data_IF_620887279163
#
_entry.id   IF_620887279163
#
_cell.length_a   1.000
_cell.length_b   1.000
_cell.length_c   1.000
_cell.angle_alpha   90.00
_cell.angle_beta   90.00
_cell.angle_gamma   90.00
#
_symmetry.space_group_name_H-M   'P 1'
#
loop_
_entity.id
_entity.type
_entity.pdbx_description
1 polymer ?
#
# COMPACT_ATOMS: atom_id res chain seq x y z
N UNK A 1 14.61 -30.57 -7.89
CA UNK A 1 14.52 -29.13 -8.20
C UNK A 1 14.79 -29.24 -9.76
N UNK A 2 13.69 -28.33 -10.27
CA UNK A 2 14.44 -28.43 -11.90
C UNK A 2 14.77 -27.22 -12.40
N UNK A 3 15.13 -26.35 -13.64
CA UNK A 3 15.98 -25.50 -13.80
C UNK A 3 15.46 -24.13 -13.90
N UNK A 4 14.36 -24.40 -13.45
CA UNK A 4 13.12 -22.70 -13.31
C UNK A 4 13.37 -22.48 -11.76
N UNK A 5 13.32 -23.74 -10.51
CA UNK A 5 13.78 -23.31 -9.37
C UNK A 5 15.04 -22.93 -9.41
N UNK A 6 16.02 -23.17 -9.75
CA UNK A 6 16.91 -22.79 -9.55
C UNK A 6 17.69 -21.36 -10.21
N UNK A 7 16.88 -21.24 -11.35
CA UNK A 7 16.95 -19.81 -11.69
C UNK A 7 16.41 -18.88 -10.82
N UNK A 8 15.25 -19.09 -10.56
CA UNK A 8 14.39 -18.43 -9.57
C UNK A 8 15.26 -18.18 -8.11
N UNK A 9 16.03 -19.27 -7.55
CA UNK A 9 17.17 -18.80 -6.59
C UNK A 9 17.80 -17.99 -6.96
N UNK A 10 18.66 -18.36 -8.07
CA UNK A 10 19.95 -17.64 -8.23
C UNK A 10 19.26 -15.96 -8.47
N UNK A 11 18.36 -15.73 -8.91
CA UNK A 11 17.77 -14.42 -9.23
C UNK A 11 17.18 -13.36 -7.83
N UNK A 12 16.34 -14.46 -6.97
CA UNK A 12 16.25 -13.99 -5.90
C UNK A 12 17.54 -13.48 -4.87
N UNK A 13 18.43 -14.01 -4.81
CA UNK A 13 19.66 -13.60 -4.30
C UNK A 13 20.04 -12.65 -4.66
N UNK A 14 19.79 -12.23 -5.86
CA UNK A 14 20.59 -10.45 -6.10
C UNK A 14 20.06 -9.59 -5.34
N UNK A 15 21.10 -8.44 -5.16
CA UNK A 15 20.92 -6.97 -4.14
C UNK A 15 18.86 -6.43 -4.28
N UNK A 16 19.32 -6.15 -5.96
CA UNK A 16 17.71 -5.57 -6.79
C UNK A 16 17.02 -6.65 -6.11
N UNK A 17 16.64 -8.05 -6.27
CA UNK A 17 15.20 -8.77 -5.97
C UNK A 17 15.37 -8.74 -4.59
N UNK A 18 16.44 -8.72 -3.87
CA UNK A 18 16.19 -8.81 -2.06
C UNK A 18 15.33 -6.82 -1.72
N UNK A 19 16.19 -5.58 -2.65
CA UNK A 19 15.07 -4.61 -2.63
C UNK A 19 13.90 -4.44 -2.86
N UNK A 20 13.62 -5.39 -3.73
CA UNK A 20 12.12 -5.20 -4.74
C UNK A 20 11.31 -6.01 -3.11
N UNK A 21 11.67 -7.02 -3.03
CA UNK A 21 10.67 -7.84 -1.60
C UNK A 21 10.88 -6.32 -0.83
N UNK A 22 11.56 -5.78 -0.11
CA UNK A 22 11.55 -5.27 1.27
C UNK A 22 10.94 -4.17 0.81
N UNK A 23 10.45 -3.58 0.04
CA UNK A 23 10.42 -2.42 -0.78
C UNK A 23 8.34 -2.81 -1.06
N UNK A 24 8.23 -4.48 -1.66
CA UNK A 24 6.68 -4.60 -1.17
C UNK A 24 6.52 -4.87 0.06
N UNK A 25 7.06 -4.74 1.24
CA UNK A 25 6.43 -4.79 2.75
C UNK A 25 6.50 -3.82 3.42
N UNK A 26 7.31 -2.55 2.28
CA UNK A 26 7.02 -1.36 3.28
C UNK A 26 6.17 -0.23 2.80
N UNK A 27 6.63 -0.66 1.00
CA UNK A 27 5.64 0.53 0.17
C UNK A 27 4.20 0.40 0.50
N UNK A 28 3.37 -0.80 1.20
CA UNK A 28 2.21 -0.56 1.69
C UNK A 28 1.82 -0.10 2.87
N UNK A 29 2.67 -0.05 3.83
CA UNK A 29 2.66 0.58 5.09
C UNK A 29 3.01 1.84 4.87
N UNK A 30 3.49 3.12 4.29
CA UNK A 30 3.67 4.09 3.75
C UNK A 30 2.11 4.57 3.29
N UNK A 31 1.38 3.73 2.52
CA UNK A 31 0.54 3.95 1.31
C UNK A 31 -0.74 4.68 2.35
N UNK A 32 -0.90 3.04 3.60
CA UNK A 32 -1.87 3.23 4.20
C UNK A 32 -1.54 4.19 5.07
N UNK A 33 -0.07 4.66 5.80
CA UNK A 33 -0.15 5.69 6.74
C UNK A 33 -0.67 7.58 5.83
N UNK A 34 -0.21 7.32 4.90
CA UNK A 34 -0.04 8.74 3.90
C UNK A 34 -1.69 9.05 3.78
N UNK A 35 -2.65 7.43 3.65
CA UNK A 35 -3.94 7.62 3.37
C UNK A 35 -4.63 8.12 4.87
N UNK A 36 -4.50 7.08 5.93
CA UNK A 36 -4.90 7.53 7.14
C UNK A 36 -4.58 8.57 8.47
N UNK A 37 -3.24 9.79 7.84
CA UNK A 37 -3.02 11.14 8.03
C UNK A 37 -3.91 12.14 7.35
N UNK A 38 -4.31 12.04 5.99
CA UNK A 38 -4.58 12.62 5.02
C UNK A 38 -6.21 12.83 5.54
N UNK A 39 -6.87 11.47 5.74
CA UNK A 39 -8.13 10.92 6.37
C UNK A 39 -8.54 11.74 7.63
N UNK A 40 -7.78 11.33 8.69
CA UNK A 40 -7.62 12.06 10.09
C UNK A 40 -7.76 13.83 10.46
N UNK A 41 -6.50 14.29 9.06
CA UNK A 41 -6.90 15.64 8.36
C UNK A 41 -8.26 15.99 8.45
N UNK A 42 -9.17 15.51 7.52
CA UNK A 42 -10.25 15.89 6.51
C UNK A 42 -11.26 15.08 6.71
N UNK A 43 -11.16 14.09 7.10
CA UNK A 43 -12.40 13.39 7.71
C UNK A 43 -13.28 13.38 6.08
N UNK A 44 -12.63 12.69 4.78
CA UNK A 44 -12.85 12.99 3.67
C UNK A 44 -12.26 11.43 2.95
N UNK A 45 -12.98 10.83 2.03
CA UNK A 45 -11.98 10.32 1.18
C UNK A 45 -11.20 10.82 0.75
N UNK A 46 -9.84 9.93 0.69
CA UNK A 46 -8.26 10.43 0.12
C UNK A 46 -8.43 10.30 -1.66
N UNK A 47 -8.52 11.29 -2.32
CA UNK A 47 -8.51 10.74 -3.93
C UNK A 47 -7.38 10.21 -4.18
N UNK A 48 -7.25 9.42 -5.37
CA UNK A 48 -6.30 8.42 -5.79
C UNK A 48 -5.19 9.16 -6.25
N UNK A 49 -5.41 10.58 -6.94
CA UNK A 49 -4.35 11.40 -7.11
C UNK A 49 -3.27 12.09 -6.73
N UNK A 50 -3.93 11.87 -5.30
CA UNK A 50 -3.23 12.50 -4.27
C UNK A 50 -2.14 11.73 -3.40
N UNK A 51 -2.61 10.59 -3.97
CA UNK A 51 -1.62 9.03 -3.51
C UNK A 51 -0.48 8.49 -3.94
N UNK A 52 -0.34 9.73 -5.08
CA UNK A 52 1.40 9.43 -5.43
C UNK A 52 1.61 7.97 -5.85
N UNK A 53 0.49 7.74 -6.47
CA UNK A 53 0.97 5.95 -7.22
C UNK A 53 1.34 6.32 -8.54
N UNK A 54 2.64 5.45 -8.84
CA UNK A 54 2.96 5.49 -10.13
C UNK A 54 3.40 3.96 -10.73
N UNK A 55 2.68 3.83 -11.65
CA UNK A 55 3.21 2.30 -12.29
C UNK A 55 2.10 1.19 -11.95
N UNK A 56 2.69 0.12 -12.03
CA UNK A 56 1.80 -0.87 -11.73
C UNK A 56 2.01 -1.59 -10.40
N UNK A 57 3.15 -0.96 -9.50
CA UNK A 57 3.62 -1.17 -7.81
C UNK A 57 2.11 -0.67 -7.22
N UNK A 58 2.00 0.56 -7.81
CA UNK A 58 1.19 1.87 -6.71
C UNK A 58 -0.02 0.99 -6.73
N UNK A 59 -0.63 0.59 -8.20
CA UNK A 59 -2.21 0.12 -8.29
C UNK A 59 -2.29 -0.76 -7.39
N UNK A 60 -1.18 -2.23 -7.68
CA UNK A 60 -0.63 -3.75 -6.97
C UNK A 60 -1.44 -3.41 -5.41
N UNK A 61 -0.39 -2.88 -4.91
CA UNK A 61 -1.07 -1.94 -3.16
C UNK A 61 -1.86 -2.09 -2.82
N UNK A 62 -2.42 -0.77 -3.75
CA UNK A 62 -3.48 -0.57 -3.75
C UNK A 62 -5.04 -1.25 -3.28
N UNK A 63 -5.13 -2.45 -4.38
CA UNK A 63 -5.57 -3.47 -4.81
C UNK A 63 -5.01 -4.40 -3.48
N UNK A 64 -4.05 -4.45 -2.90
CA UNK A 64 -3.73 -5.29 -1.65
C UNK A 64 -4.50 -4.91 -0.25
N UNK A 65 -4.04 -3.61 0.02
CA UNK A 65 -4.55 -2.81 1.06
C UNK A 65 -6.88 -3.28 0.97
N UNK A 66 -7.04 -2.41 -0.29
CA UNK A 66 -8.27 -3.49 -0.51
C UNK A 66 -9.01 -4.71 -0.14
N UNK A 67 -8.19 -5.35 -0.67
CA UNK A 67 -8.47 -7.33 -0.52
C UNK A 67 -8.04 -7.29 0.89
N UNK A 68 -7.46 -6.88 1.99
CA UNK A 68 -6.81 -7.38 2.98
C UNK A 68 -8.05 -6.39 4.04
N UNK A 69 -9.26 -5.35 3.33
CA UNK A 69 -10.12 -4.39 4.21
C UNK A 69 -9.36 -3.73 4.69
N UNK A 70 -8.22 -3.53 4.58
CA UNK A 70 -7.35 -1.97 5.11
C UNK A 70 -8.58 -0.96 4.90
N UNK A 71 -8.53 -0.85 3.32
CA UNK A 71 -9.22 0.63 3.48
C UNK A 71 -10.38 0.23 2.33
N UNK A 72 -11.46 1.37 2.39
CA UNK A 72 -12.14 0.88 1.08
C UNK A 72 -12.14 1.69 0.07
N UNK A 73 -12.54 1.30 -1.04
CA UNK A 73 -12.54 2.35 -2.68
C UNK A 73 -14.03 2.19 -2.94
N UNK A 74 -14.55 3.87 -2.72
CA UNK A 74 -15.68 4.32 -3.63
C UNK A 74 -15.26 5.21 -4.90
N UNK A 75 -16.29 4.95 -6.01
CA UNK A 75 -16.26 5.96 -6.51
C UNK A 75 -16.28 7.23 -6.89
N UNK A 76 -15.28 8.34 -7.31
CA UNK A 76 -15.95 9.69 -7.25
C UNK A 76 -16.47 10.43 -8.40
N UNK A 77 -17.15 11.54 -8.58
CA UNK A 77 -17.69 11.75 -9.51
C UNK A 77 -17.37 13.06 -10.22
N UNK A 78 -16.39 13.77 -9.62
CA UNK A 78 -15.94 14.99 -10.03
C UNK A 78 -14.61 15.47 -10.52
N UNK A 79 -13.73 14.68 -9.50
CA UNK A 79 -12.20 14.99 -9.44
C UNK A 79 -11.55 13.99 -9.56
N UNK A 80 -11.72 13.13 -8.98
CA UNK A 80 -10.97 11.91 -8.65
C UNK A 80 -11.82 10.40 -9.30
N UNK A 81 -11.16 9.36 -10.19
CA UNK A 81 -11.62 8.61 -10.40
C UNK A 81 -12.34 7.18 -9.04
N UNK A 82 -11.40 7.53 -8.32
CA UNK A 82 -11.85 6.62 -6.82
C UNK A 82 -11.31 7.64 -5.53
N UNK A 83 -12.24 7.74 -4.63
CA UNK A 83 -11.79 8.15 -2.65
C UNK A 83 -11.34 6.74 -2.16
N UNK A 84 -10.60 6.93 -1.50
CA UNK A 84 -10.28 5.87 -0.28
C UNK A 84 -10.49 6.11 0.93
N UNK A 85 -10.63 5.56 1.95
CA UNK A 85 -11.01 5.52 3.30
C UNK A 85 -10.55 4.51 4.14
N UNK A 86 -9.84 4.57 5.42
CA UNK A 86 -9.79 3.79 5.92
C UNK A 86 -10.47 2.80 6.93
N UNK A 87 -10.48 1.32 7.21
CA UNK A 87 -11.68 0.76 8.07
C UNK A 87 -11.03 1.13 9.40
N UNK A 88 -11.85 0.76 10.19
CA UNK A 88 -11.79 0.52 11.42
C UNK A 88 -10.45 -0.01 11.61
N UNK A 89 -9.82 -1.56 11.12
CA UNK A 89 -8.83 -2.55 11.02
C UNK A 89 -7.50 -1.80 10.23
N UNK A 90 -7.56 -0.45 9.09
CA UNK A 90 -6.62 0.17 8.79
C UNK A 90 -6.57 1.20 9.57
N UNK A 91 -7.02 1.66 10.58
CA UNK A 91 -6.95 2.97 11.55
C UNK A 91 -6.04 2.28 12.86
N UNK A 92 -6.48 0.88 12.91
CA UNK A 92 -5.70 0.42 14.46
C UNK A 92 -4.63 -0.60 13.88
N UNK A 93 -3.98 -0.57 12.38
CA UNK A 93 -2.78 -1.07 11.91
C UNK A 93 -1.80 0.23 12.43
N UNK A 94 -2.62 1.55 12.07
CA UNK A 94 -1.59 2.56 11.16
C UNK A 94 -1.62 2.93 12.84
N UNK A 95 -2.31 3.35 13.73
CA UNK A 95 -2.00 3.62 15.14
C UNK A 95 -1.00 2.52 15.68
N UNK A 96 -0.69 1.43 15.79
CA UNK A 96 -0.26 0.59 16.26
C UNK A 96 1.64 0.91 15.54
N UNK A 97 1.54 1.15 14.48
CA UNK A 97 2.77 1.10 13.79
C UNK A 97 3.30 2.68 14.00
N UNK A 98 2.19 3.62 14.02
CA UNK A 98 2.79 4.49 14.74
C UNK A 98 3.59 4.62 16.39
N UNK A 99 2.84 3.78 16.90
CA UNK A 99 3.63 3.67 18.25
C UNK A 99 4.89 2.92 18.30
N UNK A 100 4.99 2.16 17.51
CA UNK A 100 6.34 1.22 17.35
C UNK A 100 7.42 2.09 16.57
N UNK A 101 7.14 3.26 15.83
CA UNK A 101 8.11 4.19 15.66
C UNK A 101 8.29 3.79 14.14
N UNK A 102 7.66 3.13 13.95
CA UNK A 102 8.03 2.00 12.07
C UNK A 102 7.62 2.94 10.87
N UNK A 103 6.53 4.29 10.99
CA UNK A 103 6.00 5.06 10.44
C UNK A 103 6.22 6.06 10.87
#
# INVERSE_FOLDING_TARGET
>A
MGAFEDFVEVVKKTETMQALFQSLEREPAKLLAALCREYEVTHKAVPDHHLNLSGYFGEAILRALVSANLITREREDRFALYGYKPTELGLKYYKAMLDEKNI
#
